data_IF_587647962435
#
_entry.id   IF_587647962435
#
_cell.length_a   1.000
_cell.length_b   1.000
_cell.length_c   1.000
_cell.angle_alpha   90.00
_cell.angle_beta   90.00
_cell.angle_gamma   90.00
#
_symmetry.space_group_name_H-M   'P 1'
#
loop_
_entity.id
_entity.type
_entity.pdbx_description
1 polymer ?
#
# COMPACT_ATOMS: atom_id res chain seq x y z
N UNK A 1 -9.67 20.07 -6.37
CA UNK A 1 -9.02 19.78 -5.28
C UNK A 1 -8.89 18.11 -5.62
N UNK A 2 -7.92 17.17 -4.97
CA UNK A 2 -7.10 16.54 -5.20
C UNK A 2 -8.20 15.01 -4.43
N UNK A 3 -7.90 13.91 -4.95
CA UNK A 3 -8.18 12.52 -4.28
C UNK A 3 -8.35 12.25 -2.87
N UNK A 4 -7.05 12.54 -2.54
CA UNK A 4 -6.03 12.69 -1.21
C UNK A 4 -7.67 13.55 -0.31
N UNK A 5 -7.58 14.79 -0.93
CA UNK A 5 -8.33 15.91 0.63
C UNK A 5 -9.64 15.54 0.29
N UNK A 6 -10.06 15.17 -0.64
CA UNK A 6 -11.54 14.44 -0.87
C UNK A 6 -12.08 13.19 0.07
N UNK A 7 -10.91 12.29 -0.07
CA UNK A 7 -11.04 11.06 1.32
C UNK A 7 -11.05 12.02 2.36
N UNK A 8 -10.00 12.37 2.65
CA UNK A 8 -10.13 12.73 4.11
C UNK A 8 -10.50 13.60 4.32
N UNK A 9 -11.68 14.36 3.67
CA UNK A 9 -12.53 15.33 4.12
C UNK A 9 -13.87 14.39 4.30
N UNK A 10 -14.16 13.50 3.39
CA UNK A 10 -15.19 12.61 3.80
C UNK A 10 -14.95 11.90 4.85
N UNK A 11 -13.68 10.99 5.49
CA UNK A 11 -13.59 10.84 6.73
C UNK A 11 -14.02 11.61 7.73
N UNK A 12 -13.66 12.52 7.99
CA UNK A 12 -13.37 13.65 9.17
C UNK A 12 -14.91 13.75 9.19
N UNK A 13 -15.77 14.31 8.29
CA UNK A 13 -17.17 14.19 7.82
C UNK A 13 -18.36 13.13 8.76
N UNK A 14 -17.58 12.11 7.85
CA UNK A 14 -17.81 10.56 8.36
C UNK A 14 -17.79 10.82 10.21
N UNK A 15 -16.79 10.99 10.89
CA UNK A 15 -16.03 11.36 12.35
C UNK A 15 -17.35 12.64 13.32
N UNK A 16 -16.93 13.63 12.79
CA UNK A 16 -17.13 14.65 13.50
C UNK A 16 -18.30 15.57 12.11
N UNK A 17 -19.23 14.77 11.33
CA UNK A 17 -20.41 15.97 10.78
C UNK A 17 -21.84 15.69 11.52
N UNK A 18 -22.71 16.43 10.90
CA UNK A 18 -24.11 16.83 11.76
C UNK A 18 -24.59 15.28 11.79
N UNK A 19 -24.48 13.85 11.62
CA UNK A 19 -24.88 12.77 11.37
C UNK A 19 -23.10 11.40 11.96
N UNK A 20 -22.57 12.55 12.22
CA UNK A 20 -21.08 11.92 12.68
C UNK A 20 -21.40 11.03 13.95
N UNK A 21 -19.92 10.07 13.97
CA UNK A 21 -20.07 9.14 15.12
C UNK A 21 -19.51 10.07 16.54
N UNK A 22 -18.93 11.06 16.53
CA UNK A 22 -18.91 12.27 17.44
C UNK A 22 -19.54 13.43 17.96
N UNK A 23 -20.10 13.98 18.80
CA UNK A 23 -20.91 14.74 18.89
C UNK A 23 -20.59 16.19 18.85
N UNK A 24 -20.99 17.08 18.13
CA UNK A 24 -20.43 18.51 18.26
C UNK A 24 -20.74 19.25 19.62
N UNK A 25 -19.46 20.27 19.78
CA UNK A 25 -19.49 20.67 21.40
C UNK A 25 -20.31 21.50 21.68
N UNK A 26 -21.79 21.41 22.93
CA UNK A 26 -22.39 22.07 23.20
C UNK A 26 -22.61 23.59 22.92
N UNK A 27 -23.80 24.18 22.04
CA UNK A 27 -23.86 25.13 21.95
C UNK A 27 -23.00 26.13 21.00
N UNK A 28 -22.39 25.41 20.29
CA UNK A 28 -21.80 25.54 19.07
C UNK A 28 -22.13 25.71 18.09
N UNK A 29 -23.31 27.46 17.41
CA UNK A 29 -23.61 27.48 16.13
C UNK A 29 -23.31 26.67 15.05
N UNK A 30 -24.34 26.68 13.68
CA UNK A 30 -23.81 25.99 12.30
C UNK A 30 -22.51 26.20 11.57
N UNK A 31 -22.92 27.94 12.06
CA UNK A 31 -21.46 27.91 11.22
C UNK A 31 -20.12 27.98 12.01
N UNK A 32 -19.94 27.94 13.32
CA UNK A 32 -19.20 27.88 14.12
C UNK A 32 -18.47 26.38 14.05
N UNK A 33 -19.23 25.26 13.63
CA UNK A 33 -19.43 24.43 13.66
C UNK A 33 -18.82 23.35 11.89
N UNK A 34 -19.08 24.40 11.01
CA UNK A 34 -18.78 24.63 9.88
C UNK A 34 -16.99 24.96 9.42
N UNK A 35 -16.92 26.29 10.68
CA UNK A 35 -15.46 26.63 10.81
C UNK A 35 -14.34 25.74 11.30
N UNK A 36 -15.23 24.62 12.46
CA UNK A 36 -14.59 24.08 13.04
C UNK A 36 -13.90 22.34 12.17
N UNK A 37 -14.85 22.33 11.53
CA UNK A 37 -14.48 21.54 10.65
C UNK A 37 -14.10 21.18 9.57
N UNK A 38 -14.06 22.86 8.92
CA UNK A 38 -13.26 23.17 7.35
C UNK A 38 -11.26 23.61 8.90
N UNK A 39 -11.67 23.23 9.47
CA UNK A 39 -10.14 23.60 10.31
C UNK A 39 -9.60 22.23 10.72
N UNK A 40 -10.19 20.98 11.07
CA UNK A 40 -9.87 20.01 11.50
C UNK A 40 -9.46 19.00 10.01
N UNK A 41 -10.20 19.07 8.89
CA UNK A 41 -9.98 18.90 7.41
C UNK A 41 -8.93 20.02 6.76
N UNK A 42 -8.46 20.86 7.24
CA UNK A 42 -7.07 21.79 6.93
C UNK A 42 -6.15 20.92 8.06
N UNK A 43 -6.32 20.42 8.86
CA UNK A 43 -5.19 19.96 9.81
C UNK A 43 -4.58 18.71 8.76
N UNK A 44 -5.46 17.80 8.97
CA UNK A 44 -5.41 16.36 8.39
C UNK A 44 -4.68 17.01 6.81
N UNK A 45 -5.36 17.50 6.04
CA UNK A 45 -4.65 17.76 5.20
C UNK A 45 -2.88 18.00 5.06
N UNK A 46 -2.53 18.65 6.08
CA UNK A 46 -1.22 19.40 6.68
C UNK A 46 -0.59 17.57 7.07
N UNK A 47 -1.11 17.13 8.21
CA UNK A 47 -0.76 16.08 8.66
C UNK A 47 -0.75 14.82 8.33
N UNK A 48 -1.76 14.34 7.42
CA UNK A 48 -1.20 13.29 6.40
C UNK A 48 -0.29 13.02 5.29
N UNK A 49 0.29 11.67 5.20
CA UNK A 49 1.13 11.70 4.53
C UNK A 49 0.23 11.66 2.86
N UNK A 50 1.30 12.20 1.75
CA UNK A 50 1.14 12.55 0.26
C UNK A 50 0.94 11.17 -0.07
N UNK A 51 0.99 10.18 0.23
CA UNK A 51 0.71 8.19 -0.30
C UNK A 51 0.27 7.29 1.00
N UNK A 52 -0.38 6.28 0.67
CA UNK A 52 -0.62 5.48 1.96
C UNK A 52 -1.64 6.24 2.88
N UNK A 53 -2.14 7.77 2.66
CA UNK A 53 -3.23 7.82 3.58
C UNK A 53 -4.51 6.93 3.65
N UNK A 54 -5.12 6.45 2.92
CA UNK A 54 -5.94 5.34 3.24
C UNK A 54 -5.33 4.59 4.49
N UNK A 55 -4.48 3.54 4.43
CA UNK A 55 -4.20 3.14 5.38
C UNK A 55 -3.45 4.15 7.09
N UNK A 56 -2.61 5.13 6.61
CA UNK A 56 -2.82 6.04 7.37
C UNK A 56 -4.00 6.33 8.40
N UNK A 57 -5.30 6.70 7.58
CA UNK A 57 -6.20 6.98 8.41
C UNK A 57 -6.81 6.31 9.14
N UNK A 58 -7.19 4.65 8.83
CA UNK A 58 -7.09 3.67 9.75
C UNK A 58 -6.63 3.92 11.05
N UNK A 59 -5.20 3.85 10.60
CA UNK A 59 -4.26 4.04 12.47
C UNK A 59 -4.36 4.98 13.27
N UNK A 60 -4.50 6.24 12.32
CA UNK A 60 -4.84 7.85 13.09
C UNK A 60 -6.06 7.78 13.62
N UNK A 61 -7.34 7.12 12.69
CA UNK A 61 -8.62 7.36 13.43
C UNK A 61 -8.89 6.42 14.68
N UNK A 62 -8.35 5.61 15.12
CA UNK A 62 -7.77 4.33 16.31
C UNK A 62 -7.24 4.77 17.06
N UNK A 63 -6.32 5.68 17.07
CA UNK A 63 -5.28 6.86 17.72
C UNK A 63 -5.85 7.80 18.39
N UNK A 64 -7.07 8.29 17.35
CA UNK A 64 -7.20 9.70 17.95
C UNK A 64 -8.47 9.11 18.65
N UNK A 65 -9.04 8.02 18.61
CA UNK A 65 -10.59 7.10 19.81
C UNK A 65 -9.67 6.90 20.81
N UNK A 66 -8.78 6.06 20.77
CA UNK A 66 -7.82 5.80 22.02
C UNK A 66 -7.76 7.12 22.91
N UNK A 67 -7.30 8.07 22.59
CA UNK A 67 -7.02 9.15 23.02
C UNK A 67 -8.49 10.03 23.91
N UNK A 68 -9.35 9.77 23.19
CA UNK A 68 -10.55 11.03 23.12
C UNK A 68 -11.19 10.16 24.66
N UNK A 69 -10.96 11.00 25.87
CA UNK A 69 -12.02 10.82 26.90
C UNK A 69 -13.93 10.83 26.70
N UNK A 70 -13.76 11.56 26.13
CA UNK A 70 -15.15 11.32 25.19
C UNK A 70 -15.29 11.35 24.16
N UNK A 71 -16.80 11.52 23.70
CA UNK A 71 -17.15 11.14 22.50
C UNK A 71 -17.70 12.61 22.02
N UNK A 72 -16.67 13.55 22.43
CA UNK A 72 -17.04 15.20 21.57
C UNK A 72 -16.19 14.81 20.57
N UNK A 73 -16.14 15.99 18.98
CA UNK A 73 -15.35 16.37 18.49
C UNK A 73 -13.53 16.71 19.06
N UNK A 74 -12.78 16.09 18.42
CA UNK A 74 -11.66 16.31 18.29
C UNK A 74 -11.13 17.72 18.54
N UNK A 75 -10.32 18.38 19.34
CA UNK A 75 -9.04 19.26 19.23
C UNK A 75 -8.72 19.26 18.13
N UNK A 76 -8.20 20.64 17.39
CA UNK A 76 -6.99 20.27 16.79
C UNK A 76 -5.76 19.91 17.36
N UNK A 77 -5.69 20.23 18.66
CA UNK A 77 -4.54 19.85 19.89
C UNK A 77 -4.94 18.31 19.53
N UNK A 78 -5.41 17.37 19.81
CA UNK A 78 -5.74 16.38 19.65
C UNK A 78 -5.77 15.58 18.31
N UNK A 79 -5.85 16.41 17.24
CA UNK A 79 -5.48 15.67 15.91
C UNK A 79 -3.94 15.80 15.91
N UNK A 80 -3.36 16.58 15.86
CA UNK A 80 -1.84 16.56 16.14
C UNK A 80 -1.14 15.77 16.96
N UNK A 81 -1.51 15.60 17.81
CA UNK A 81 -1.31 14.58 19.01
C UNK A 81 -1.07 12.96 18.63
N UNK A 82 -2.34 12.88 18.38
CA UNK A 82 -3.17 11.58 17.44
C UNK A 82 -2.09 11.56 16.50
N UNK A 83 -1.85 12.35 15.47
CA UNK A 83 -0.60 12.29 14.34
C UNK A 83 0.39 12.41 14.58
N UNK A 84 1.04 12.98 15.75
CA UNK A 84 2.20 13.27 16.43
C UNK A 84 2.43 11.35 16.95
N UNK A 85 1.63 10.63 17.78
CA UNK A 85 1.76 9.68 18.21
C UNK A 85 2.31 8.33 17.17
N UNK A 86 1.64 8.49 15.81
CA UNK A 86 1.48 7.10 15.04
C UNK A 86 2.98 8.05 14.30
N UNK A 87 3.59 9.09 14.29
CA UNK A 87 4.74 9.20 14.10
C UNK A 87 6.09 8.85 14.72
N UNK A 88 5.75 9.11 15.80
CA UNK A 88 6.54 8.45 17.32
C UNK A 88 6.59 6.92 17.34
N UNK A 89 5.16 6.61 17.43
CA UNK A 89 5.04 5.13 17.24
C UNK A 89 5.67 4.27 16.28
N UNK A 90 5.79 5.07 15.08
CA UNK A 90 6.53 4.28 14.11
C UNK A 90 7.60 4.35 14.76
N UNK A 91 8.85 5.69 15.16
CA UNK A 91 9.98 5.65 15.08
C UNK A 91 10.26 5.15 16.44
N UNK A 92 9.65 4.80 17.77
CA UNK A 92 9.48 4.03 18.28
C UNK A 92 9.75 2.41 18.34
N UNK A 93 8.86 1.93 17.38
CA UNK A 93 9.06 0.50 16.44
C UNK A 93 10.41 0.79 15.67
N UNK A 94 10.67 1.77 15.45
CA UNK A 94 12.42 2.23 14.90
C UNK A 94 13.36 1.97 15.90
N UNK A 95 12.94 2.38 16.89
CA UNK A 95 14.13 2.42 17.53
C UNK A 95 14.23 1.59 19.12
N UNK A 96 13.80 0.34 18.47
CA UNK A 96 14.23 -0.98 19.56
C UNK A 96 15.51 -1.59 19.12
N UNK A 97 16.46 -1.74 19.88
CA UNK A 97 17.58 -2.10 20.14
C UNK A 97 18.40 -2.87 18.78
N UNK A 98 18.29 -2.54 17.43
CA UNK A 98 18.48 -3.45 16.89
C UNK A 98 18.44 -3.22 15.33
N UNK A 99 17.64 -1.40 14.59
CA UNK A 99 18.04 -1.35 13.63
C UNK A 99 17.83 0.20 13.55
N UNK A 100 19.25 0.60 13.33
CA UNK A 100 19.77 1.97 12.71
C UNK A 100 19.79 2.36 11.62
N UNK A 101 18.71 2.92 10.89
CA UNK A 101 19.03 3.73 10.07
C UNK A 101 18.04 3.83 8.72
N UNK A 102 17.27 5.15 8.72
CA UNK A 102 16.63 5.77 7.92
C UNK A 102 15.34 5.54 8.01
N UNK A 103 14.38 6.59 7.19
CA UNK A 103 12.84 6.26 6.47
C UNK A 103 12.60 4.67 6.43
N UNK A 104 12.16 3.75 7.12
CA UNK A 104 11.97 2.29 6.87
C UNK A 104 12.03 2.07 5.27
N UNK A 105 13.09 1.00 4.84
CA UNK A 105 13.30 1.37 3.52
C UNK A 105 12.16 -0.07 3.46
N UNK A 106 12.05 -1.08 4.33
CA UNK A 106 10.50 -2.36 4.70
C UNK A 106 9.21 -1.65 3.80
N UNK A 107 8.80 -1.12 4.82
CA UNK A 107 7.40 -0.73 4.07
C UNK A 107 7.17 0.36 2.64
N UNK A 108 8.29 0.94 2.54
CA UNK A 108 8.37 1.55 0.86
C UNK A 108 8.84 -0.11 0.02
N UNK A 109 9.50 -0.95 0.60
CA UNK A 109 9.60 -2.54 0.14
C UNK A 109 8.62 -3.17 -0.26
N UNK A 110 7.78 -3.43 0.91
CA UNK A 110 6.19 -3.87 0.61
C UNK A 110 5.35 -3.63 -0.27
N UNK A 111 5.23 -1.96 -0.59
CA UNK A 111 4.44 -1.33 -1.05
C UNK A 111 4.79 -2.29 -2.54
N UNK A 112 6.20 -1.49 -2.86
CA UNK A 112 6.93 -1.53 -3.98
C UNK A 112 7.10 -3.32 -4.50
N UNK A 113 6.96 -4.19 -3.97
CA UNK A 113 6.99 -5.50 -3.95
C UNK A 113 5.84 -5.92 -4.38
N UNK A 114 4.36 -5.25 -3.35
CA UNK A 114 3.07 -5.44 -4.04
C UNK A 114 2.42 -4.76 -4.84
N UNK A 115 3.08 -3.64 -5.19
CA UNK A 115 2.80 -3.37 -6.92
C UNK A 115 3.73 -4.06 -7.82
N UNK A 116 5.11 -4.64 -7.57
CA UNK A 116 5.95 -5.15 -8.84
C UNK A 116 5.08 -6.41 -8.99
N UNK A 117 4.64 -7.16 -8.01
CA UNK A 117 3.92 -8.64 -8.48
C UNK A 117 2.20 -8.23 -8.87
N UNK A 118 2.00 -7.22 -8.48
CA UNK A 118 0.59 -7.03 -9.43
C UNK A 118 0.80 -6.39 -10.70
N UNK A 119 1.86 -6.07 -11.29
CA UNK A 119 1.65 -4.99 -12.46
C UNK A 119 2.99 -5.35 -12.86
N UNK A 120 3.68 -6.85 -12.80
CA UNK A 120 4.98 -7.41 -13.47
C UNK A 120 4.26 -7.33 -14.75
N UNK A 121 3.63 -7.24 -15.25
CA UNK A 121 3.13 -7.10 -16.70
C UNK A 121 3.02 -5.65 -17.25
N UNK A 122 2.62 -5.06 -16.61
CA UNK A 122 1.78 -3.51 -16.83
C UNK A 122 3.43 -2.81 -16.60
N UNK A 123 3.90 -1.85 -17.42
CA UNK A 123 5.12 -0.92 -17.12
C UNK A 123 4.74 0.14 -16.27
N UNK A 124 5.64 1.03 -15.54
CA UNK A 124 5.69 1.53 -14.19
C UNK A 124 5.18 2.89 -14.40
N UNK A 125 3.87 3.26 -13.39
CA UNK A 125 2.94 4.20 -13.72
C UNK A 125 3.62 5.40 -12.23
N UNK A 126 4.68 4.56 -11.14
CA UNK A 126 4.94 5.52 -10.28
C UNK A 126 5.40 4.96 -9.41
N UNK A 127 6.45 5.19 -8.66
CA UNK A 127 7.77 5.23 -7.75
C UNK A 127 8.38 3.77 -8.15
N UNK A 128 9.56 3.78 -8.34
CA UNK A 128 10.83 3.15 -8.20
C UNK A 128 11.93 3.90 -8.03
N UNK A 129 12.51 3.77 -7.38
CA UNK A 129 14.34 4.02 -7.15
C UNK A 129 15.60 2.61 -7.45
N UNK A 130 16.32 2.98 -7.49
CA UNK A 130 17.29 1.92 -7.56
C UNK A 130 18.26 1.18 -6.90
N UNK A 131 17.95 1.82 -5.72
CA UNK A 131 17.53 0.83 -4.09
C UNK A 131 16.68 -0.02 -3.93
N UNK A 132 15.75 -0.33 -4.54
CA UNK A 132 14.72 -0.85 -4.51
C UNK A 132 14.90 -2.43 -5.49
N UNK A 133 15.22 -1.97 -6.85
CA UNK A 133 15.79 -2.85 -7.83
C UNK A 133 16.52 -4.09 -7.34
N UNK A 134 17.62 -3.40 -6.67
CA UNK A 134 18.63 -4.38 -5.84
C UNK A 134 17.93 -5.89 -5.07
N UNK A 135 17.01 -5.18 -4.16
CA UNK A 135 16.61 -5.93 -2.94
C UNK A 135 15.20 -7.17 -3.87
N UNK A 136 14.57 -6.75 -4.68
CA UNK A 136 13.68 -7.80 -5.61
C UNK A 136 14.71 -8.29 -6.52
N UNK A 137 15.93 -8.21 -7.17
CA UNK A 137 17.03 -9.21 -7.06
C UNK A 137 17.15 -9.95 -6.03
N UNK A 138 17.59 -9.86 -5.10
CA UNK A 138 18.10 -10.42 -3.64
C UNK A 138 16.80 -11.31 -3.32
N UNK A 139 15.85 -10.89 -3.05
CA UNK A 139 14.57 -11.67 -3.06
C UNK A 139 14.31 -12.48 -3.72
N UNK A 140 14.72 -12.32 -5.27
CA UNK A 140 14.73 -13.36 -6.08
C UNK A 140 13.32 -13.33 -7.16
N UNK A 141 12.61 -12.02 -6.80
CA UNK A 141 11.47 -11.48 -7.78
C UNK A 141 11.80 -11.39 -9.06
N UNK A 142 12.51 -11.19 -9.02
CA UNK A 142 12.93 -10.34 -10.57
C UNK A 142 14.36 -10.54 -11.19
N UNK A 143 15.15 -10.26 -12.27
CA UNK A 143 16.57 -10.34 -12.31
C UNK A 143 16.58 -8.56 -13.22
N UNK A 144 17.88 -8.48 -13.08
CA UNK A 144 18.19 -7.19 -13.47
C UNK A 144 18.09 -6.89 -14.87
N UNK A 145 18.10 -7.96 -15.31
CA UNK A 145 17.80 -7.77 -17.25
C UNK A 145 16.36 -7.31 -17.32
N UNK A 146 15.62 -7.89 -16.29
CA UNK A 146 13.82 -8.01 -16.82
C UNK A 146 13.70 -6.51 -16.21
N UNK A 147 14.16 -5.74 -15.25
CA UNK A 147 13.74 -4.58 -14.70
C UNK A 147 14.14 -3.59 -15.56
N UNK A 148 15.29 -3.66 -16.13
CA UNK A 148 16.10 -3.01 -17.11
C UNK A 148 14.88 -2.73 -18.40
N UNK A 149 14.85 -3.86 -18.90
CA UNK A 149 13.47 -3.88 -19.96
C UNK A 149 12.30 -2.93 -19.55
N UNK A 150 11.79 -3.42 -18.61
CA UNK A 150 10.69 -2.68 -18.25
C UNK A 150 11.08 -1.25 -17.53
N UNK A 151 11.89 -0.65 -18.06
CA UNK A 151 12.06 1.09 -17.75
C UNK A 151 12.51 1.21 -15.79
N UNK A 152 12.78 -0.14 -15.30
CA UNK A 152 13.08 0.48 -13.74
C UNK A 152 14.15 0.64 -13.46
N UNK A 153 14.26 2.05 -12.67
CA UNK A 153 15.85 2.62 -12.29
C UNK A 153 16.27 1.40 -11.34
N UNK A 154 17.86 0.70 -12.26
CA UNK A 154 18.90 -0.25 -11.57
C UNK A 154 19.52 1.10 -11.14
N UNK A 155 20.54 0.05 -10.26
CA UNK A 155 22.19 0.74 -9.94
C UNK A 155 22.72 0.65 -10.82
N UNK A 156 23.36 1.91 -11.32
CA UNK A 156 24.77 1.81 -12.18
C UNK A 156 25.78 0.95 -12.26
N UNK A 157 25.78 0.17 -10.86
CA UNK A 157 26.90 -1.12 -11.29
C UNK A 157 26.14 -2.20 -11.76
N UNK A 158 24.86 -1.78 -11.87
CA UNK A 158 24.50 -3.23 -12.57
C UNK A 158 23.76 -3.26 -13.79
N UNK A 159 24.09 -1.79 -14.46
CA UNK A 159 23.66 -1.45 -15.92
C UNK A 159 24.10 -2.84 -16.99
N UNK A 160 25.50 -3.16 -16.46
CA UNK A 160 26.22 -4.09 -17.91
C UNK A 160 25.74 -4.97 -17.70
N UNK A 161 25.73 -5.55 -16.40
CA UNK A 161 25.27 -7.09 -16.32
C UNK A 161 23.65 -7.42 -17.01
N UNK A 162 22.85 -6.02 -16.55
CA UNK A 162 21.37 -6.19 -17.14
C UNK A 162 21.60 -5.66 -18.59
N UNK A 163 22.29 -5.40 -19.59
CA UNK A 163 22.18 -4.93 -20.81
C UNK A 163 22.66 -6.19 -21.14
N UNK A 164 23.47 -7.46 -20.20
CA UNK A 164 24.14 -8.35 -20.94
C UNK A 164 23.12 -9.92 -21.08
N UNK A 165 22.48 -10.04 -19.67
CA UNK A 165 21.33 -10.93 -19.34
C UNK A 165 20.54 -10.36 -20.91
N UNK A 166 20.76 -11.74 -21.37
CA UNK A 166 19.62 -12.12 -22.91
C UNK A 166 17.76 -12.15 -21.83
N UNK A 167 16.97 -11.50 -22.51
CA UNK A 167 15.82 -11.92 -22.61
C UNK A 167 15.58 -13.52 -22.41
N UNK A 168 14.45 -14.06 -21.59
CA UNK A 168 15.00 -15.41 -21.71
C UNK A 168 14.20 -15.74 -23.00
N UNK A 169 14.34 -16.50 -23.99
CA UNK A 169 13.84 -16.68 -24.97
C UNK A 169 12.15 -17.43 -24.84
N UNK A 170 11.29 -16.74 -25.28
CA UNK A 170 10.23 -16.45 -24.94
C UNK A 170 9.45 -17.90 -25.30
N UNK A 171 9.87 -17.86 -26.57
CA UNK A 171 9.68 -19.54 -27.39
C UNK A 171 10.22 -20.82 -26.82
N UNK A 172 11.53 -20.68 -25.66
CA UNK A 172 11.96 -21.92 -24.93
C UNK A 172 11.13 -21.52 -23.37
N UNK A 173 10.20 -20.80 -22.76
CA UNK A 173 9.26 -20.95 -21.81
C UNK A 173 8.16 -20.92 -22.14
N UNK A 174 7.80 -20.56 -23.74
CA UNK A 174 6.27 -21.68 -23.94
C UNK A 174 6.42 -22.95 -24.02
N UNK A 175 7.63 -23.10 -24.57
CA UNK A 175 7.76 -24.60 -24.63
C UNK A 175 8.11 -25.41 -23.45
N UNK A 176 8.61 -24.78 -22.38
CA UNK A 176 8.64 -25.57 -21.13
C UNK A 176 7.11 -25.54 -20.33
N UNK A 177 6.50 -24.97 -20.75
CA UNK A 177 5.47 -24.46 -19.71
C UNK A 177 4.16 -25.49 -20.60
N UNK A 178 4.16 -25.64 -22.27
CA UNK A 178 3.61 -26.76 -23.00
C UNK A 178 3.96 -27.81 -22.41
N UNK A 179 5.32 -28.45 -22.31
CA UNK A 179 5.76 -29.53 -21.93
C UNK A 179 5.55 -30.04 -20.28
N UNK A 180 5.23 -29.22 -19.22
CA UNK A 180 4.92 -29.10 -17.91
C UNK A 180 3.14 -29.37 -18.01
N UNK A 181 2.62 -28.96 -19.25
CA UNK A 181 0.62 -28.61 -19.35
C UNK A 181 0.62 -30.38 -19.78
N UNK A 182 1.15 -31.03 -20.72
CA UNK A 182 1.49 -32.44 -21.30
C UNK A 182 1.74 -33.19 -19.94
N UNK A 183 2.84 -32.64 -18.99
CA UNK A 183 2.60 -33.67 -18.11
C UNK A 183 1.13 -34.13 -16.93
N UNK A 184 1.20 -32.67 -17.11
CA UNK A 184 -0.22 -32.58 -16.45
C UNK A 184 -1.72 -33.27 -16.68
N UNK A 185 -1.27 -33.63 -18.07
CA UNK A 185 -2.52 -34.09 -18.42
C UNK A 185 -2.95 -35.41 -17.87
N UNK A 186 -4.20 -35.47 -17.16
CA UNK A 186 -4.37 -36.90 -16.69
C UNK A 186 -4.76 -38.05 -17.76
N UNK A 187 -3.75 -38.78 -17.95
CA UNK A 187 -3.90 -40.28 -18.46
C UNK A 187 -5.13 -40.54 -18.10
N UNK A 188 -6.25 -40.49 -19.30
CA UNK A 188 -7.54 -41.32 -18.78
C UNK A 188 -7.85 -42.16 -18.49
N UNK A 189 -7.90 -42.43 -17.20
CA UNK A 189 -8.58 -43.33 -16.59
C UNK A 189 -10.05 -43.20 -16.95
N UNK A 190 -10.62 -44.28 -18.05
CA UNK A 190 -11.83 -43.81 -18.32
C UNK A 190 -12.48 -45.26 -17.40
N UNK A 191 -13.41 -44.26 -16.74
CA UNK A 191 -14.22 -44.98 -15.46
C UNK A 191 -15.57 -45.21 -15.77
N UNK A 192 -16.00 -46.70 -16.00
CA UNK A 192 -16.69 -47.58 -16.40
C UNK A 192 -18.08 -47.30 -15.79
N UNK A 193 -18.00 -46.53 -14.64
CA UNK A 193 -19.46 -46.61 -13.61
C UNK A 193 -20.47 -46.31 -13.96
N UNK A 194 -20.62 -45.29 -14.91
CA UNK A 194 -21.33 -44.58 -15.41
C UNK A 194 -21.98 -44.67 -16.87
N UNK A 195 -22.31 -46.26 -16.88
CA UNK A 195 -23.33 -46.78 -17.94
C UNK A 195 -24.89 -47.13 -17.07
N UNK A 196 -25.93 -46.24 -17.60
CA UNK A 196 -26.96 -46.47 -18.03
C UNK A 196 -27.95 -46.59 -16.62
N UNK A 197 -28.39 -45.92 -15.65
CA UNK A 197 -30.02 -45.66 -15.35
C UNK A 197 -30.59 -45.35 -16.61
N UNK A 198 -31.11 -45.75 -17.07
CA UNK A 198 -32.50 -45.30 -18.38
C UNK A 198 -33.17 -46.52 -18.54
N UNK A 199 -34.31 -46.37 -18.16
CA UNK A 199 -35.51 -47.20 -18.50
C UNK A 199 -36.18 -48.88 -17.27
#
# INVERSE_FOLDING_TARGET
MTFRTDFLNSKILGLCGNDGRLVPPRGMGGQAQADELAALGRALDRLAPSSGYESWWSRFEDALLAAATTRAWPLIGDVERAAKSLREGDMRRASSPGTSSGIEPAHIYGIVEEWWLRFRDAGPASLPNAGHAKRLVEAGHAAYGELWRKGFPIPDSAREQAKAEKAPDHEAVLAEIRKMGERLRPTGIRNPAFAGAAE
#
